data_IF_097040114686
#
_entry.id   IF_097040114686
#
_cell.length_a   1.000
_cell.length_b   1.000
_cell.length_c   1.000
_cell.angle_alpha   90.00
_cell.angle_beta   90.00
_cell.angle_gamma   90.00
#
_symmetry.space_group_name_H-M   'P 1'
#
loop_
_entity.id
_entity.type
_entity.pdbx_description
1 polymer ?
#
# COMPACT_ATOMS: atom_id res chain seq x y z
N UNK A 1 45.04 20.72 -35.96
CA UNK A 1 43.73 21.66 -36.52
C UNK A 1 41.97 20.53 -36.21
N UNK A 2 42.59 19.21 -36.99
CA UNK A 2 41.48 18.70 -37.06
C UNK A 2 40.55 17.65 -35.26
N UNK A 3 41.55 17.93 -34.16
CA UNK A 3 41.22 17.97 -32.64
C UNK A 3 40.59 19.24 -32.41
N UNK A 4 41.01 20.12 -32.78
CA UNK A 4 40.39 21.33 -32.09
C UNK A 4 38.51 21.88 -33.22
N UNK A 5 38.63 21.39 -34.21
CA UNK A 5 37.35 21.29 -34.76
C UNK A 5 36.20 20.66 -34.16
N UNK A 6 37.17 19.34 -34.10
CA UNK A 6 36.09 18.20 -33.46
C UNK A 6 35.55 18.94 -31.66
N UNK A 7 36.67 19.67 -30.82
CA UNK A 7 36.17 19.90 -29.69
C UNK A 7 35.14 21.26 -29.88
N UNK A 8 35.74 21.86 -30.82
CA UNK A 8 34.37 22.93 -30.55
C UNK A 8 32.85 22.34 -31.40
N UNK A 9 32.38 21.50 -32.08
CA UNK A 9 31.57 21.08 -33.13
C UNK A 9 30.59 19.68 -31.40
N UNK A 10 31.51 19.55 -30.34
CA UNK A 10 31.22 18.40 -29.24
C UNK A 10 30.33 19.15 -28.73
N UNK A 11 30.86 20.42 -27.91
CA UNK A 11 29.01 21.12 -27.31
C UNK A 11 27.93 21.07 -28.01
N UNK A 12 27.76 21.55 -29.58
CA UNK A 12 26.73 21.60 -30.37
C UNK A 12 25.77 20.28 -30.40
N UNK A 13 26.88 19.10 -30.72
CA UNK A 13 25.99 17.66 -30.70
C UNK A 13 25.46 17.42 -29.55
N UNK A 14 26.49 17.57 -28.50
CA UNK A 14 25.74 17.18 -27.08
C UNK A 14 24.31 18.06 -26.32
N UNK A 15 24.14 18.73 -27.30
CA UNK A 15 22.44 19.77 -27.44
C UNK A 15 21.70 20.12 -28.56
N UNK A 16 21.55 18.49 -29.09
CA UNK A 16 21.18 17.93 -30.12
C UNK A 16 20.45 16.61 -30.20
N UNK A 17 18.98 16.79 -31.11
CA UNK A 17 18.14 15.87 -31.40
C UNK A 17 18.70 14.30 -31.82
N UNK A 18 19.52 14.41 -32.28
CA UNK A 18 20.52 13.07 -32.61
C UNK A 18 20.90 12.53 -31.76
N UNK A 19 21.95 13.03 -30.89
CA UNK A 19 22.38 12.56 -29.44
C UNK A 19 21.25 12.01 -28.24
N UNK A 20 20.04 12.86 -28.26
CA UNK A 20 18.84 12.75 -27.38
C UNK A 20 18.47 11.14 -27.48
N UNK A 21 18.29 10.71 -29.12
CA UNK A 21 17.60 9.52 -29.40
C UNK A 21 19.26 8.50 -29.42
N UNK A 22 20.17 8.68 -29.91
CA UNK A 22 20.78 7.73 -29.37
C UNK A 22 20.97 7.22 -27.52
N UNK A 23 20.86 8.13 -26.77
CA UNK A 23 20.35 8.28 -25.58
C UNK A 23 19.26 7.56 -25.56
N UNK A 24 18.30 8.06 -25.67
CA UNK A 24 16.80 7.04 -25.61
C UNK A 24 17.15 5.92 -25.74
N UNK A 25 17.83 5.43 -27.38
CA UNK A 25 17.99 3.57 -27.41
C UNK A 25 18.97 3.11 -26.68
N UNK A 26 19.72 3.79 -25.92
CA UNK A 26 20.71 3.41 -25.11
C UNK A 26 19.54 3.15 -23.61
N UNK A 27 19.10 3.72 -23.24
CA UNK A 27 18.53 3.66 -21.89
C UNK A 27 17.47 2.47 -22.13
N UNK A 28 16.41 2.21 -23.70
CA UNK A 28 15.81 1.43 -23.82
C UNK A 28 16.54 -0.06 -23.66
N UNK A 29 17.50 0.05 -24.47
CA UNK A 29 18.40 -1.20 -24.74
C UNK A 29 18.63 -1.50 -23.39
N UNK A 30 18.85 -1.24 -21.85
CA UNK A 30 19.69 -1.25 -20.64
C UNK A 30 18.26 -1.44 -19.56
N UNK A 31 16.79 -0.58 -20.29
CA UNK A 31 15.74 -0.89 -19.14
C UNK A 31 14.43 -1.92 -19.98
N UNK A 32 14.63 -2.38 -21.10
CA UNK A 32 13.62 -3.00 -21.39
C UNK A 32 13.95 -4.66 -20.70
N UNK A 33 15.65 -5.48 -21.33
CA UNK A 33 15.58 -6.57 -20.16
C UNK A 33 15.39 -6.27 -19.14
N UNK A 34 15.99 -5.30 -18.15
CA UNK A 34 15.92 -4.95 -16.79
C UNK A 34 14.55 -5.09 -16.52
N UNK A 35 13.32 -5.00 -17.32
CA UNK A 35 12.23 -5.13 -16.91
C UNK A 35 11.81 -6.82 -16.97
N UNK A 36 12.24 -7.75 -17.44
CA UNK A 36 12.03 -9.11 -17.39
C UNK A 36 13.10 -10.11 -16.40
N UNK A 37 13.60 -9.13 -16.04
CA UNK A 37 14.69 -9.70 -14.60
C UNK A 37 14.04 -9.65 -13.33
N UNK A 38 14.02 -10.74 -12.55
CA UNK A 38 13.24 -10.55 -11.02
C UNK A 38 14.29 -10.00 -10.21
N UNK A 39 15.77 -9.39 -10.77
CA UNK A 39 16.64 -8.30 -9.89
C UNK A 39 16.14 -7.16 -10.79
N UNK A 40 15.72 -6.30 -10.05
CA UNK A 40 15.91 -4.76 -10.46
C UNK A 40 16.84 -4.15 -9.94
N UNK A 41 17.83 -4.23 -9.48
CA UNK A 41 18.94 -3.79 -9.28
C UNK A 41 19.91 -2.88 -10.58
N UNK A 42 19.39 -3.41 -11.35
CA UNK A 42 19.98 -2.39 -12.62
C UNK A 42 19.42 -1.21 -13.06
N UNK A 43 18.38 -0.90 -12.65
CA UNK A 43 17.74 0.71 -12.20
C UNK A 43 18.31 1.40 -11.37
N UNK A 44 18.89 0.66 -9.96
CA UNK A 44 19.95 1.70 -8.85
C UNK A 44 21.30 1.31 -9.64
N UNK A 45 21.50 1.09 -10.82
CA UNK A 45 23.03 0.78 -10.93
C UNK A 45 23.88 2.48 -11.33
N UNK A 46 24.86 2.31 -10.79
CA UNK A 46 25.63 3.79 -11.69
C UNK A 46 25.40 4.22 -13.14
N UNK A 47 25.72 3.19 -13.62
CA UNK A 47 25.65 3.18 -15.03
C UNK A 47 24.47 3.70 -16.08
N UNK A 48 23.14 3.11 -15.10
CA UNK A 48 22.29 3.02 -15.37
C UNK A 48 21.91 4.97 -15.17
N UNK A 49 21.83 5.20 -13.98
CA UNK A 49 21.75 6.67 -13.38
C UNK A 49 22.74 7.50 -14.02
N UNK A 50 23.63 7.23 -14.24
CA UNK A 50 24.76 8.53 -15.38
C UNK A 50 23.88 8.15 -16.51
N UNK A 51 23.33 7.40 -17.27
CA UNK A 51 22.96 7.56 -18.63
C UNK A 51 21.92 8.65 -18.66
N UNK A 52 20.77 7.81 -17.42
CA UNK A 52 19.57 8.97 -17.29
C UNK A 52 20.04 10.21 -16.81
N UNK A 53 21.01 10.75 -16.41
CA UNK A 53 21.44 11.91 -15.87
C UNK A 53 22.12 12.59 -16.97
N UNK A 54 22.64 11.74 -18.07
CA UNK A 54 23.22 12.89 -19.34
C UNK A 54 22.20 12.77 -20.23
N UNK A 55 20.65 11.95 -20.52
CA UNK A 55 20.03 12.26 -20.87
C UNK A 55 18.84 13.28 -20.27
N UNK A 56 18.72 13.45 -19.19
CA UNK A 56 18.48 15.10 -18.74
C UNK A 56 18.77 16.00 -19.19
N UNK A 57 20.35 15.99 -18.83
CA UNK A 57 21.40 17.39 -19.35
C UNK A 57 20.56 17.70 -20.72
N UNK A 58 20.93 16.39 -21.42
CA UNK A 58 21.19 16.72 -23.01
C UNK A 58 19.50 17.25 -23.34
N UNK A 59 18.19 17.04 -22.78
CA UNK A 59 16.64 17.06 -23.02
C UNK A 59 16.89 18.61 -22.41
N UNK A 60 17.26 19.02 -21.60
CA UNK A 60 17.67 20.20 -21.33
C UNK A 60 18.22 21.38 -21.77
N UNK A 61 19.48 21.25 -22.24
CA UNK A 61 20.00 22.16 -23.36
C UNK A 61 19.56 21.78 -24.74
N UNK A 62 18.89 20.88 -25.00
CA UNK A 62 18.16 20.89 -26.39
C UNK A 62 16.80 21.75 -26.39
N UNK A 63 16.19 21.59 -25.10
CA UNK A 63 15.09 22.46 -24.50
C UNK A 63 15.73 24.30 -24.81
N UNK A 64 16.24 24.30 -24.55
CA UNK A 64 17.00 25.60 -23.99
C UNK A 64 17.20 26.46 -25.28
N UNK A 65 17.93 25.66 -26.01
CA UNK A 65 18.44 26.24 -27.51
C UNK A 65 17.58 26.21 -27.98
N UNK A 66 16.18 25.50 -28.17
CA UNK A 66 15.28 25.52 -28.83
C UNK A 66 14.30 26.54 -28.41
N UNK A 67 14.28 26.80 -27.80
CA UNK A 67 12.91 27.78 -26.68
C UNK A 67 12.12 28.30 -27.01
N UNK A 68 12.44 29.08 -28.21
CA UNK A 68 12.05 30.22 -29.22
C UNK A 68 10.66 29.30 -30.63
N UNK A 69 11.58 27.98 -30.73
CA UNK A 69 10.97 27.20 -31.92
C UNK A 69 9.85 26.32 -31.58
N UNK A 70 10.23 25.88 -30.69
CA UNK A 70 9.71 24.44 -30.06
C UNK A 70 8.31 24.99 -29.46
N UNK A 71 6.95 24.37 -29.92
CA UNK A 71 5.34 24.41 -29.48
C UNK A 71 5.62 24.37 -27.90
N UNK A 72 4.09 25.46 -27.36
CA UNK A 72 3.95 25.43 -26.18
C UNK A 72 3.54 24.16 -25.50
N UNK A 73 3.02 23.40 -25.88
CA UNK A 73 2.42 21.92 -25.38
C UNK A 73 3.93 21.16 -25.31
N UNK A 74 4.86 21.09 -26.04
CA UNK A 74 6.33 20.24 -26.04
C UNK A 74 7.15 20.67 -25.32
N UNK A 75 6.74 22.16 -24.86
CA UNK A 75 7.74 22.81 -23.88
C UNK A 75 7.06 22.02 -22.29
N UNK A 76 5.79 22.62 -22.16
CA UNK A 76 4.89 21.73 -21.35
C UNK A 76 5.52 20.14 -20.79
N UNK A 77 5.53 19.52 -22.19
CA UNK A 77 5.90 17.87 -22.14
C UNK A 77 7.26 17.77 -21.55
N UNK A 78 8.00 18.32 -22.27
CA UNK A 78 9.66 18.46 -21.32
C UNK A 78 9.64 18.92 -19.99
N UNK A 79 9.16 19.80 -19.91
CA UNK A 79 9.18 20.12 -18.41
C UNK A 79 8.81 19.09 -17.14
N UNK A 80 7.73 18.86 -17.42
CA UNK A 80 7.29 17.25 -16.94
C UNK A 80 8.36 16.47 -16.78
N UNK A 81 8.81 15.96 -18.00
CA UNK A 81 10.04 14.57 -17.85
C UNK A 81 11.28 15.48 -16.58
N UNK A 82 11.43 16.40 -17.39
CA UNK A 82 12.41 17.56 -16.12
C UNK A 82 11.97 17.09 -14.81
N UNK A 83 10.99 17.65 -14.62
CA UNK A 83 10.94 17.39 -12.90
C UNK A 83 10.63 15.85 -12.66
N UNK A 84 9.85 14.77 -13.77
CA UNK A 84 10.00 13.79 -13.24
C UNK A 84 11.57 13.26 -12.84
N UNK A 85 12.49 13.76 -13.77
CA UNK A 85 14.12 13.54 -13.43
C UNK A 85 14.85 14.06 -12.34
N UNK A 86 13.81 15.35 -11.63
CA UNK A 86 14.80 16.08 -10.69
C UNK A 86 14.13 15.16 -9.65
N UNK A 87 12.53 14.53 -10.06
CA UNK A 87 12.27 13.68 -8.70
C UNK A 87 12.63 12.51 -8.19
N UNK A 88 13.21 11.80 -9.38
CA UNK A 88 13.56 10.40 -9.15
C UNK A 88 15.04 11.00 -8.36
N UNK A 89 15.79 11.98 -8.41
CA UNK A 89 17.14 12.53 -8.38
C UNK A 89 16.84 13.04 -6.46
N UNK A 90 16.00 13.75 -6.39
CA UNK A 90 15.04 13.82 -4.86
C UNK A 90 15.00 12.61 -3.97
N UNK A 91 14.00 11.61 -4.46
CA UNK A 91 13.75 9.98 -3.78
C UNK A 91 15.20 9.35 -3.83
N UNK A 92 16.66 9.67 -3.88
CA UNK A 92 18.23 9.48 -3.95
C UNK A 92 18.25 9.58 -2.25
N UNK A 93 17.67 10.85 -1.65
CA UNK A 93 17.94 11.36 -0.48
C UNK A 93 17.03 10.96 0.47
N UNK A 94 15.78 9.98 -0.20
CA UNK A 94 14.82 8.71 0.86
C UNK A 94 15.81 7.97 1.99
N UNK A 95 15.01 6.78 2.52
CA UNK A 95 15.44 5.61 2.53
C UNK A 95 14.32 4.89 2.72
N UNK A 96 14.57 3.17 2.94
CA UNK A 96 13.47 2.56 3.26
C UNK A 96 13.80 1.70 4.35
N UNK A 97 13.23 1.38 5.81
CA UNK A 97 13.33 0.94 6.61
C UNK A 97 11.99 0.00 6.98
N UNK A 98 12.45 -1.13 7.46
CA UNK A 98 11.57 -2.10 8.03
C UNK A 98 11.74 -2.81 9.55
N UNK A 99 10.53 -3.38 9.98
CA UNK A 99 10.98 -3.91 11.60
C UNK A 99 9.46 -4.72 11.44
N UNK A 100 9.47 -5.71 12.35
CA UNK A 100 8.03 -6.73 12.57
C UNK A 100 8.11 -6.35 14.28
N UNK A 101 6.86 -6.46 14.50
CA UNK A 101 6.76 -5.34 15.85
C UNK A 101 5.58 -5.84 16.15
N UNK A 102 5.20 -7.07 17.37
CA UNK A 102 4.59 -7.69 18.35
C UNK A 102 3.18 -6.68 18.22
N UNK A 103 1.88 -7.26 18.56
CA UNK A 103 0.74 -6.29 18.94
C UNK A 103 0.93 -5.62 20.31
N UNK A 104 0.92 -4.74 20.69
CA UNK A 104 1.13 -4.25 22.21
C UNK A 104 2.32 -3.79 22.74
N UNK A 105 3.04 -4.26 21.51
CA UNK A 105 4.58 -3.31 22.00
C UNK A 105 5.18 -2.49 21.26
N UNK A 106 6.51 -1.83 21.48
CA UNK A 106 7.02 -0.49 20.46
C UNK A 106 8.45 -0.95 20.40
N UNK A 107 8.80 -0.35 19.60
CA UNK A 107 10.43 -0.36 19.01
C UNK A 107 10.85 0.78 18.80
N UNK A 108 12.17 1.21 18.98
CA UNK A 108 12.83 2.76 18.60
C UNK A 108 13.86 2.64 17.79
N UNK A 109 14.18 0.93 17.24
CA UNK A 109 15.76 1.00 16.24
C UNK A 109 14.85 0.20 14.72
N UNK A 110 15.34 0.72 13.52
CA UNK A 110 14.57 0.16 12.67
C UNK A 110 15.61 -0.19 11.64
N UNK A 111 15.67 -1.64 10.53
CA UNK A 111 16.49 -1.52 9.82
C UNK A 111 16.31 -1.34 8.45
N UNK A 112 17.33 -0.47 8.47
CA UNK A 112 17.92 0.70 7.32
C UNK A 112 18.48 0.07 6.04
N UNK A 113 17.59 0.09 4.88
CA UNK A 113 18.16 -0.90 3.75
C UNK A 113 19.56 -0.27 2.93
N UNK A 114 19.97 1.03 3.23
CA UNK A 114 20.58 1.56 2.59
C UNK A 114 22.06 1.17 3.40
N UNK A 115 21.71 1.26 4.43
CA UNK A 115 22.59 1.31 5.57
C UNK A 115 23.35 0.08 6.49
N UNK A 116 22.28 -0.97 5.65
CA UNK A 116 22.27 -2.36 6.18
C UNK A 116 22.97 -2.65 7.71
N UNK A 117 21.88 -2.04 8.38
CA UNK A 117 22.05 -2.06 9.98
C UNK A 117 20.48 -1.24 10.77
N UNK A 118 20.43 -1.70 12.09
CA UNK A 118 19.18 -1.37 12.70
C UNK A 118 19.77 0.28 13.53
N UNK A 119 18.77 1.36 12.91
CA UNK A 119 18.80 2.59 12.93
C UNK A 119 17.94 3.24 13.76
N UNK A 120 18.31 4.13 14.65
CA UNK A 120 16.99 4.95 15.37
C UNK A 120 16.28 5.89 15.28
N UNK A 121 15.22 6.08 14.49
CA UNK A 121 14.95 7.29 13.70
C UNK A 121 14.04 8.00 14.32
N UNK A 122 14.61 8.27 15.52
CA UNK A 122 13.85 9.46 16.68
C UNK A 122 12.48 9.35 16.91
N UNK A 123 12.31 8.42 17.21
CA UNK A 123 10.82 7.81 17.63
C UNK A 123 10.37 6.67 17.95
N UNK A 124 9.48 6.38 18.93
CA UNK A 124 8.95 4.66 19.21
C UNK A 124 8.17 4.64 18.55
N UNK A 125 7.92 3.36 17.85
CA UNK A 125 6.70 2.81 17.37
C UNK A 125 5.94 1.44 17.69
N UNK A 126 5.04 1.84 18.27
CA UNK A 126 3.84 0.63 18.79
C UNK A 126 2.88 0.09 17.75
N UNK A 127 2.88 -1.05 17.90
CA UNK A 127 1.55 -1.62 17.45
C UNK A 127 0.49 -1.97 18.46
N UNK A 128 -0.38 -0.72 18.04
CA UNK A 128 -1.44 -1.00 19.55
C UNK A 128 -2.37 -2.59 18.78
N UNK A 129 -3.21 -2.60 17.68
CA UNK A 129 -3.74 -3.67 17.48
C UNK A 129 -3.46 -4.18 15.69
N UNK A 130 -3.65 -5.33 15.57
CA UNK A 130 -3.76 -5.97 14.17
C UNK A 130 -5.64 -6.26 13.95
N UNK A 131 -5.95 -5.51 13.09
CA UNK A 131 -6.84 -5.91 13.18
C UNK A 131 -7.45 -6.41 11.45
N UNK A 132 -8.71 -7.16 11.77
CA UNK A 132 -9.04 -8.74 10.82
C UNK A 132 -10.29 -8.69 10.27
N UNK A 133 -11.19 -7.60 8.86
CA UNK A 133 -12.64 -7.68 8.82
C UNK A 133 -12.75 -8.93 7.92
N UNK A 134 -13.74 -9.97 8.15
CA UNK A 134 -13.77 -10.87 7.40
C UNK A 134 -15.52 -10.08 6.41
N UNK A 135 -15.66 -10.72 4.97
CA UNK A 135 -17.00 -11.01 4.65
C UNK A 135 -17.86 -12.00 4.98
N UNK A 136 -19.23 -11.43 5.42
CA UNK A 136 -19.92 -12.51 5.90
C UNK A 136 -19.91 -13.87 5.68
N UNK A 137 -19.61 -14.70 6.42
CA UNK A 137 -19.43 -16.07 6.66
C UNK A 137 -20.18 -16.85 6.37
N UNK A 138 -21.08 -17.85 5.50
CA UNK A 138 -21.29 -18.97 5.68
C UNK A 138 -21.68 -19.69 7.00
N UNK A 139 -22.41 -20.10 7.27
CA UNK A 139 -22.51 -20.65 8.70
C UNK A 139 -23.55 -21.89 8.51
N UNK A 140 -22.96 -22.82 9.49
CA UNK A 140 -24.32 -23.87 9.34
C UNK A 140 -24.44 -24.37 11.23
N UNK A 141 -25.63 -23.66 11.75
CA UNK A 141 -25.71 -23.63 13.21
C UNK A 141 -26.97 -24.86 13.02
N UNK A 142 -26.65 -25.42 14.17
CA UNK A 142 -27.43 -26.91 14.96
C UNK A 142 -28.14 -26.10 16.03
N UNK A 143 -28.95 -26.03 16.48
CA UNK A 143 -30.19 -25.84 17.44
C UNK A 143 -30.48 -27.22 18.15
N UNK A 144 -30.15 -26.63 19.22
CA UNK A 144 -30.23 -28.21 20.28
C UNK A 144 -31.13 -27.76 21.61
N UNK A 145 -32.32 -29.08 21.96
CA UNK A 145 -32.83 -28.98 23.30
C UNK A 145 -31.91 -30.09 23.98
N UNK A 146 -31.29 -29.70 25.16
CA UNK A 146 -30.46 -30.58 25.56
C UNK A 146 -29.58 -31.11 24.66
N UNK A 147 -29.38 -32.62 24.34
CA UNK A 147 -28.58 -33.27 23.88
C UNK A 147 -28.73 -34.23 22.40
N UNK A 148 -30.45 -33.55 21.55
CA UNK A 148 -31.00 -33.85 21.13
C UNK A 148 -31.33 -32.60 20.20
N UNK A 149 -30.40 -32.91 18.84
CA UNK A 149 -30.40 -31.60 17.54
C UNK A 149 -32.34 -31.64 17.36
N UNK A 150 -32.53 -30.79 17.22
CA UNK A 150 -33.84 -30.10 16.91
C UNK A 150 -34.13 -29.60 15.37
N UNK A 151 -32.89 -29.16 15.15
CA UNK A 151 -32.85 -28.21 13.98
C UNK A 151 -31.46 -27.96 13.35
N UNK A 152 -31.33 -27.38 11.80
CA UNK A 152 -30.05 -27.05 11.23
C UNK A 152 -30.29 -25.90 10.36
N UNK A 153 -29.94 -24.77 10.66
CA UNK A 153 -29.98 -23.54 9.96
C UNK A 153 -28.67 -23.22 8.99
N UNK A 154 -28.77 -22.71 7.69
CA UNK A 154 -27.55 -22.36 7.14
C UNK A 154 -27.48 -20.89 6.83
N UNK A 155 -26.63 -20.12 6.96
CA UNK A 155 -27.01 -18.35 7.06
C UNK A 155 -25.97 -18.00 6.43
N UNK A 156 -25.35 -16.44 6.56
CA UNK A 156 -24.31 -15.75 6.63
C UNK A 156 -24.06 -15.39 7.81
N UNK A 157 -23.23 -14.60 8.80
CA UNK A 157 -23.01 -14.02 9.85
C UNK A 157 -23.16 -12.58 9.28
N UNK A 158 -23.95 -11.91 10.29
CA UNK A 158 -25.29 -10.53 9.62
C UNK A 158 -26.57 -11.25 9.28
N UNK A 159 -26.82 -12.44 9.30
CA UNK A 159 -28.03 -12.70 9.46
C UNK A 159 -28.81 -13.31 10.39
N UNK A 160 -29.69 -13.29 9.70
CA UNK A 160 -30.48 -14.45 11.08
C UNK A 160 -32.14 -15.33 10.64
N UNK A 161 -32.50 -16.41 11.79
CA UNK A 161 -33.66 -17.13 11.07
C UNK A 161 -34.62 -16.83 12.38
N UNK A 162 -36.04 -17.66 11.83
CA UNK A 162 -36.67 -18.13 13.09
C UNK A 162 -37.03 -19.07 13.72
N UNK A 163 -37.48 -19.29 15.03
CA UNK A 163 -37.07 -20.68 15.45
C UNK A 163 -38.12 -20.65 16.98
N UNK A 164 -39.26 -21.16 16.57
CA UNK A 164 -40.76 -21.48 17.83
C UNK A 164 -40.83 -19.91 18.56
N UNK A 165 -40.75 -18.92 17.62
CA UNK A 165 -41.02 -17.58 17.50
C UNK A 165 -40.13 -17.24 18.56
N UNK A 166 -38.86 -17.67 18.51
CA UNK A 166 -37.15 -16.69 18.22
C UNK A 166 -36.53 -16.33 17.07
N UNK A 167 -36.22 -15.04 16.93
CA UNK A 167 -35.22 -14.32 16.30
C UNK A 167 -33.99 -15.20 16.35
N UNK A 168 -32.99 -15.85 16.04
CA UNK A 168 -31.56 -15.70 15.96
C UNK A 168 -30.72 -15.39 15.05
N UNK A 169 -29.87 -14.51 15.60
CA UNK A 169 -29.05 -13.43 14.84
C UNK A 169 -27.53 -14.23 14.84
N UNK A 170 -27.06 -15.10 13.47
CA UNK A 170 -25.53 -14.91 13.88
C UNK A 170 -24.59 -14.08 13.63
N UNK A 171 -24.33 -13.35 14.86
CA UNK A 171 -23.31 -11.84 14.61
C UNK A 171 -22.50 -11.75 14.29
N UNK A 172 -21.58 -13.16 14.47
CA UNK A 172 -19.94 -12.77 14.85
C UNK A 172 -19.35 -14.23 14.92
N UNK A 173 -18.39 -15.09 13.34
CA UNK A 173 -17.69 -15.84 13.73
C UNK A 173 -16.04 -15.79 13.93
N UNK A 174 -15.18 -15.61 15.29
CA UNK A 174 -13.99 -15.82 14.98
C UNK A 174 -13.60 -17.40 14.68
N UNK A 175 -13.08 -16.96 13.02
CA UNK A 175 -12.52 -18.18 12.16
C UNK A 175 -11.45 -18.89 12.86
N UNK A 176 -11.08 -18.34 13.72
CA UNK A 176 -9.53 -18.79 14.62
C UNK A 176 -9.85 -20.03 15.73
N UNK A 177 -10.85 -19.52 16.57
CA UNK A 177 -11.34 -20.37 17.77
C UNK A 177 -12.58 -20.79 17.38
N UNK A 178 -12.97 -20.50 15.94
CA UNK A 178 -14.22 -21.57 15.70
C UNK A 178 -15.32 -21.21 16.36
N UNK A 179 -15.69 -19.61 17.07
CA UNK A 179 -16.76 -19.51 17.50
C UNK A 179 -17.64 -18.62 17.01
N UNK A 180 -18.86 -18.83 17.18
CA UNK A 180 -20.00 -18.26 16.98
C UNK A 180 -20.69 -17.50 18.07
N UNK A 181 -20.95 -16.12 18.28
CA UNK A 181 -21.78 -15.44 18.63
C UNK A 181 -22.74 -15.58 17.86
N UNK A 182 -24.12 -15.86 18.61
CA UNK A 182 -25.47 -15.45 18.50
C UNK A 182 -25.86 -14.31 19.33
N UNK A 183 -26.98 -13.70 18.93
CA UNK A 183 -28.18 -13.16 19.65
C UNK A 183 -29.09 -13.51 19.49
N UNK A 184 -29.80 -13.44 20.36
CA UNK A 184 -31.28 -14.55 20.82
C UNK A 184 -31.98 -12.60 20.71
N UNK A 185 -33.57 -12.84 20.03
CA UNK A 185 -34.62 -12.15 19.79
C UNK A 185 -35.88 -12.45 20.38
N UNK A 186 -36.68 -12.18 21.29
CA UNK A 186 -38.04 -12.41 21.17
C UNK A 186 -39.21 -11.44 21.28
N UNK A 187 -39.95 -11.57 20.43
CA UNK A 187 -40.87 -10.30 19.95
C UNK A 187 -40.22 -8.87 19.50
N UNK A 188 -39.09 -8.98 19.02
CA UNK A 188 -38.02 -8.30 18.49
C UNK A 188 -37.52 -7.74 20.01
N UNK A 189 -37.34 -8.60 21.14
CA UNK A 189 -36.11 -7.65 22.16
C UNK A 189 -35.13 -8.51 22.23
N UNK A 190 -34.17 -8.06 22.14
CA UNK A 190 -32.89 -8.77 22.96
C UNK A 190 -33.02 -9.41 24.07
N UNK A 191 -33.48 -10.67 23.86
CA UNK A 191 -32.90 -10.82 25.52
C UNK A 191 -31.92 -11.73 25.79
N UNK A 192 -30.80 -12.07 25.29
CA UNK A 192 -29.37 -12.57 25.35
C UNK A 192 -28.40 -13.21 24.19
N UNK A 193 -27.50 -13.41 24.32
CA UNK A 193 -26.29 -13.75 23.12
C UNK A 193 -25.89 -15.15 23.83
N UNK A 194 -25.61 -15.77 22.95
CA UNK A 194 -24.75 -17.20 22.97
C UNK A 194 -23.89 -17.40 22.26
N UNK A 195 -22.31 -18.04 22.77
CA UNK A 195 -21.61 -18.58 22.54
C UNK A 195 -21.24 -19.64 22.11
N UNK A 196 -20.58 -20.32 20.74
CA UNK A 196 -20.36 -21.88 20.62
C UNK A 196 -19.07 -22.42 21.70
N UNK A 197 -18.72 -21.56 22.65
CA UNK A 197 -17.78 -22.27 23.06
C UNK A 197 -18.46 -22.68 24.99
N UNK A 198 -19.86 -22.25 24.71
CA UNK A 198 -20.80 -22.03 26.17
C UNK A 198 -20.78 -20.99 27.18
N UNK A 199 -20.73 -20.22 26.00
CA UNK A 199 -20.68 -18.78 27.27
C UNK A 199 -21.84 -18.36 26.88
N UNK A 200 -23.15 -17.82 27.48
CA UNK A 200 -24.13 -17.30 27.22
C UNK A 200 -24.75 -16.35 28.31
N UNK A 201 -25.02 -15.61 28.20
CA UNK A 201 -26.22 -14.58 28.47
C UNK A 201 -27.63 -14.44 28.50
N UNK A 202 -28.14 -15.61 28.10
CA UNK A 202 -29.59 -16.07 28.08
C UNK A 202 -30.29 -16.64 28.93
N UNK A 203 -31.29 -15.89 29.26
CA UNK A 203 -32.25 -16.31 30.00
C UNK A 203 -32.35 -17.91 30.59
N UNK A 204 -32.34 -18.21 32.02
CA UNK A 204 -32.22 -19.49 32.59
C UNK A 204 -32.86 -20.65 32.27
N UNK A 205 -33.90 -20.18 31.48
CA UNK A 205 -35.56 -21.08 31.34
C UNK A 205 -35.34 -20.93 29.82
N UNK A 206 -34.55 -20.66 28.42
CA UNK A 206 -34.59 -20.79 27.95
C UNK A 206 -34.09 -21.81 27.13
N UNK A 207 -34.77 -22.85 26.16
CA UNK A 207 -34.94 -24.50 26.58
C UNK A 207 -33.81 -24.80 24.95
N UNK A 208 -33.09 -23.74 24.08
CA UNK A 208 -32.06 -23.97 23.17
C UNK A 208 -30.82 -23.81 23.40
N UNK A 209 -29.78 -24.60 23.20
CA UNK A 209 -28.42 -24.46 23.27
C UNK A 209 -28.11 -24.55 21.29
N UNK A 210 -26.87 -23.63 20.90
CA UNK A 210 -26.94 -23.51 19.68
C UNK A 210 -25.02 -24.12 19.36
N UNK A 211 -25.14 -24.95 18.76
CA UNK A 211 -23.66 -25.65 17.69
C UNK A 211 -23.74 -24.90 16.10
N UNK A 212 -21.79 -24.60 15.98
CA UNK A 212 -21.48 -24.17 15.17
C UNK A 212 -21.14 -25.46 14.31
N UNK A 213 -21.99 -26.25 13.19
CA UNK A 213 -21.76 -27.49 12.38
C UNK A 213 -20.38 -26.96 11.69
N UNK A 214 -20.66 -26.59 11.18
CA UNK A 214 -19.62 -26.02 9.80
C UNK A 214 -19.68 -24.62 9.69
N UNK A 215 -18.72 -24.24 8.68
CA UNK A 215 -18.23 -23.08 8.03
C UNK A 215 -17.75 -22.78 6.98
N UNK A 216 -17.82 -21.75 6.00
CA UNK A 216 -17.02 -22.10 4.69
C UNK A 216 -15.91 -21.41 5.12
N UNK A 217 -14.70 -21.34 4.47
CA UNK A 217 -13.38 -20.39 4.47
C UNK A 217 -13.49 -19.39 4.62
N UNK A 218 -13.06 -18.66 5.72
CA UNK A 218 -13.20 -17.20 5.63
C UNK A 218 -12.46 -16.51 4.53
N UNK A 219 -13.26 -15.24 4.00
CA UNK A 219 -12.61 -14.38 2.91
C UNK A 219 -12.30 -13.14 3.60
N UNK A 220 -10.93 -12.92 4.14
CA UNK A 220 -10.58 -11.86 4.50
C UNK A 220 -10.72 -10.18 3.31
N UNK A 221 -11.83 -9.50 4.29
CA UNK A 221 -12.27 -8.19 3.15
C UNK A 221 -11.41 -7.31 3.71
N UNK A 222 -10.70 -6.72 4.79
CA UNK A 222 -10.04 -5.76 5.20
C UNK A 222 -8.71 -5.95 6.14
N UNK A 223 -7.84 -5.59 6.11
CA UNK A 223 -6.50 -6.15 6.87
C UNK A 223 -6.20 -4.52 7.37
N UNK A 224 -5.99 -4.47 8.48
CA UNK A 224 -5.22 -3.02 8.80
C UNK A 224 -4.25 -3.17 10.38
N UNK A 225 -3.28 -2.23 10.83
CA UNK A 225 -2.75 -2.28 11.63
C UNK A 225 -2.80 -0.51 12.61
N UNK A 226 -3.42 -0.64 13.83
CA UNK A 226 -3.46 0.49 14.27
C UNK A 226 -1.85 1.40 15.30
N UNK A 227 -1.56 1.99 14.59
CA UNK A 227 0.07 2.43 14.70
C UNK A 227 -0.36 3.59 15.83
N UNK A 228 1.30 3.90 16.84
CA UNK A 228 0.86 4.88 17.40
C UNK A 228 2.40 5.57 17.61
N UNK A 229 3.09 6.30 17.06
CA UNK A 229 4.27 6.97 17.41
C UNK A 229 4.51 8.27 18.59
N UNK A 230 5.39 7.53 19.64
CA UNK A 230 5.87 8.48 20.56
C UNK A 230 6.78 8.97 20.31
N UNK A 231 7.16 10.65 20.28
CA UNK A 231 8.25 11.56 20.38
C UNK A 231 8.87 11.50 21.70
N UNK A 232 10.45 11.33 21.94
CA UNK A 232 10.87 11.86 23.16
C UNK A 232 10.49 12.75 24.22
N UNK A 233 9.93 13.86 23.24
CA UNK A 233 9.41 15.42 22.99
C UNK A 233 7.77 15.26 23.80
N UNK A 234 7.15 14.36 23.96
CA UNK A 234 5.85 14.09 24.37
C UNK A 234 4.90 14.47 23.64
N UNK A 235 5.11 14.29 22.17
CA UNK A 235 4.39 14.37 20.94
C UNK A 235 4.18 12.94 20.53
N UNK A 236 2.06 12.56 20.78
CA UNK A 236 2.38 11.25 20.07
C UNK A 236 1.33 11.78 18.46
N UNK A 237 1.53 10.99 18.00
CA UNK A 237 0.41 10.79 16.69
C UNK A 237 0.06 9.25 16.29
N UNK A 238 -1.35 8.51 16.24
CA UNK A 238 -2.17 7.91 16.30
C UNK A 238 -2.43 7.46 14.89
N UNK A 239 -2.43 6.40 14.52
CA UNK A 239 -3.03 6.42 12.91
C UNK A 239 -3.16 5.20 12.58
N UNK A 240 -3.79 4.65 11.02
CA UNK A 240 -4.01 3.43 10.91
C UNK A 240 -3.12 3.12 9.56
N UNK A 241 -2.45 1.58 9.44
CA UNK A 241 -2.16 1.62 7.67
C UNK A 241 -2.61 0.48 7.20
N UNK A 242 -2.96 0.43 6.36
CA UNK A 242 -3.81 -0.79 5.42
C UNK A 242 -2.93 -1.19 4.97
N UNK A 243 -3.08 -1.99 4.19
CA UNK A 243 -2.57 -2.92 2.46
C UNK A 243 -2.38 -1.62 1.40
N UNK A 244 -3.15 -0.73 1.45
CA UNK A 244 -2.84 -0.17 0.29
C UNK A 244 -3.09 1.58 0.76
N UNK A 245 -3.28 1.60 1.66
CA UNK A 245 -3.16 2.97 2.56
C UNK A 245 -2.02 2.98 3.96
N UNK A 246 -1.10 3.68 3.93
CA UNK A 246 -0.24 3.86 4.60
C UNK A 246 -0.77 4.99 5.56
N UNK A 247 -0.33 4.86 6.49
CA UNK A 247 -0.17 6.03 7.50
C UNK A 247 1.01 6.85 7.70
N UNK A 248 0.60 7.86 7.19
CA UNK A 248 1.52 9.46 7.29
C UNK A 248 1.86 10.16 8.17
N UNK A 249 3.43 10.12 8.55
CA UNK A 249 4.00 11.40 9.86
C UNK A 249 4.83 11.91 9.61
N UNK A 250 5.45 12.88 9.49
CA UNK A 250 6.36 13.94 9.68
C UNK A 250 7.11 13.46 8.31
N UNK A 251 6.15 13.18 7.18
CA UNK A 251 7.13 13.04 5.68
C UNK A 251 7.76 11.54 5.61
N UNK A 252 6.77 10.69 6.24
CA UNK A 252 7.42 9.46 6.45
C UNK A 252 6.03 8.20 6.04
N UNK A 253 6.11 7.39 5.91
CA UNK A 253 4.75 6.13 4.90
C UNK A 253 5.27 5.10 5.65
N UNK A 254 4.20 4.84 6.20
CA UNK A 254 4.15 3.01 7.23
C UNK A 254 3.08 2.24 6.70
N UNK A 255 4.01 1.19 5.88
CA UNK A 255 3.09 0.74 5.32
C UNK A 255 3.37 -0.64 5.81
N UNK A 256 1.97 -1.41 5.91
CA UNK A 256 1.79 -2.61 6.53
C UNK A 256 2.13 -3.50 5.54
N UNK A 257 3.15 -4.25 5.21
CA UNK A 257 3.89 -5.52 4.73
C UNK A 257 3.37 -6.87 5.00
N UNK A 258 3.46 -7.15 5.99
CA UNK A 258 3.38 -8.42 6.92
C UNK A 258 2.51 -8.33 7.81
N UNK A 259 1.87 -9.56 7.95
CA UNK A 259 0.87 -9.92 9.33
C UNK A 259 0.87 -11.50 9.60
N UNK A 260 1.52 -11.77 10.76
CA UNK A 260 1.99 -12.93 10.97
C UNK A 260 2.09 -13.70 12.32
N UNK A 261 2.02 -14.50 12.72
CA UNK A 261 2.19 -15.40 14.26
C UNK A 261 3.29 -15.48 14.34
N UNK A 262 4.06 -15.79 15.75
CA UNK A 262 5.24 -16.69 16.15
C UNK A 262 4.71 -18.07 15.82
N UNK A 263 6.04 -18.69 16.88
CA UNK A 263 5.69 -20.09 16.89
C UNK A 263 4.73 -20.06 18.47
N UNK A 264 4.56 -19.77 19.14
CA UNK A 264 4.08 -19.30 19.69
C UNK A 264 2.44 -18.63 20.03
N UNK A 265 2.67 -18.27 18.62
CA UNK A 265 1.22 -17.83 18.21
C UNK A 265 0.58 -16.42 18.51
N UNK A 266 1.72 -15.46 19.16
CA UNK A 266 1.95 -14.09 19.61
C UNK A 266 1.73 -13.02 18.04
N UNK A 267 0.46 -12.44 17.36
CA UNK A 267 0.60 -11.93 16.31
C UNK A 267 1.56 -10.84 16.45
N UNK A 268 2.11 -10.55 15.14
CA UNK A 268 3.07 -9.30 15.08
C UNK A 268 2.59 -8.64 13.53
N UNK A 269 3.38 -7.37 13.11
CA UNK A 269 3.07 -6.67 11.75
C UNK A 269 3.93 -5.99 11.46
N UNK A 270 4.94 -6.58 10.10
CA UNK A 270 5.61 -6.14 9.28
C UNK A 270 5.43 -4.45 8.48
N UNK A 271 6.27 -3.46 9.17
CA UNK A 271 6.07 -2.26 8.98
C UNK A 271 7.06 -2.27 7.78
N UNK A 272 7.27 -1.15 6.94
CA UNK A 272 7.41 -0.69 6.20
C UNK A 272 7.58 0.87 6.25
N UNK A 273 8.90 1.31 6.76
CA UNK A 273 8.68 2.69 7.00
C UNK A 273 9.49 3.73 5.95
N UNK A 274 9.19 4.25 4.73
CA UNK A 274 9.46 4.76 3.35
C UNK A 274 9.45 6.75 3.56
N UNK A 275 10.73 7.45 3.54
CA UNK A 275 11.09 8.76 3.75
C UNK A 275 11.18 8.90 2.08
N UNK A 276 10.06 9.15 1.07
CA UNK A 276 10.45 9.23 -0.47
C UNK A 276 10.22 11.11 -0.73
N UNK A 277 11.17 12.02 -0.72
CA UNK A 277 11.47 13.46 -0.83
C UNK A 277 10.87 13.54 -2.41
N UNK A 278 11.15 12.61 -2.91
CA UNK A 278 11.00 13.07 -4.46
C UNK A 278 9.27 12.24 -5.16
N UNK A 279 8.48 11.33 -4.10
CA UNK A 279 7.70 10.91 -4.71
C UNK A 279 6.26 12.46 -5.37
N UNK A 280 6.23 13.61 -4.77
CA UNK A 280 5.76 14.63 -4.94
C UNK A 280 5.53 15.14 -6.32
N UNK A 281 7.00 15.26 -6.71
CA UNK A 281 7.43 16.02 -7.55
C UNK A 281 7.43 14.91 -8.85
N UNK A 282 7.70 13.70 -8.29
CA UNK A 282 7.84 12.76 -9.54
C UNK A 282 6.21 12.77 -9.98
N UNK A 283 4.98 12.76 -9.38
CA UNK A 283 3.78 13.07 -10.01
C UNK A 283 3.32 14.55 -10.37
N UNK A 284 3.52 15.67 -9.58
CA UNK A 284 3.44 16.69 -10.75
C UNK A 284 4.09 16.75 -11.89
N UNK A 285 5.50 15.98 -12.13
CA UNK A 285 5.90 15.91 -13.45
C UNK A 285 5.19 15.18 -14.15
N UNK A 286 4.48 14.19 -13.81
CA UNK A 286 3.74 13.48 -14.37
C UNK A 286 2.27 13.85 -15.26
N UNK A 287 1.83 14.88 -14.32
CA UNK A 287 0.53 16.17 -14.11
C UNK A 287 0.88 17.02 -15.47
N UNK A 288 2.06 17.28 -15.28
CA UNK A 288 2.60 18.32 -16.12
C UNK A 288 2.89 17.38 -17.69
N UNK A 289 3.31 16.48 -17.56
CA UNK A 289 3.93 16.09 -18.70
C UNK A 289 2.59 15.34 -19.53
N UNK A 290 1.47 14.86 -18.75
CA UNK A 290 0.05 14.82 -19.33
C UNK A 290 -0.49 15.56 -19.99
N UNK A 291 -0.63 16.74 -18.99
CA UNK A 291 -1.26 17.87 -19.63
C UNK A 291 -0.37 18.84 -21.13
N UNK A 292 0.80 18.48 -21.50
CA UNK A 292 1.38 18.77 -22.54
C UNK A 292 1.45 17.79 -23.58
N UNK A 293 1.12 16.28 -23.48
CA UNK A 293 0.19 15.34 -24.30
C UNK A 293 -0.64 15.52 -24.78
N UNK A 294 -1.81 16.40 -23.95
CA UNK A 294 -3.35 16.18 -23.95
C UNK A 294 -3.57 17.75 -25.29
N UNK A 295 -2.44 18.83 -24.39
CA UNK A 295 -2.30 20.05 -24.97
C UNK A 295 -1.75 19.83 -26.64
N UNK A 296 -0.79 18.72 -26.99
CA UNK A 296 -0.15 18.62 -28.33
C UNK A 296 -1.16 17.61 -29.15
N UNK A 297 -1.78 16.93 -28.72
CA UNK A 297 -3.02 16.15 -29.21
C UNK A 297 -4.18 17.17 -29.87
N UNK A 298 -4.86 17.81 -29.21
CA UNK A 298 -5.85 19.06 -29.20
C UNK A 298 -4.75 20.12 -30.02
N UNK A 299 -3.87 20.78 -30.13
CA UNK A 299 -3.16 21.60 -31.65
C UNK A 299 -3.04 20.98 -32.56
N UNK A 300 -2.89 19.43 -32.58
CA UNK A 300 -2.92 18.48 -33.76
C UNK A 300 -4.03 18.62 -34.84
N UNK A 301 -5.14 18.21 -33.78
CA UNK A 301 -6.83 18.16 -34.82
C UNK A 301 -7.58 19.32 -34.76
N UNK A 302 -7.17 20.45 -34.08
CA UNK A 302 -7.49 21.87 -34.41
C UNK A 302 -6.81 22.22 -35.43
N UNK A 303 -5.85 21.95 -36.20
CA UNK A 303 -5.39 22.38 -37.39
C UNK A 303 -5.30 21.72 -38.44
N UNK A 304 -6.77 20.65 -38.56
CA UNK A 304 -7.27 19.37 -39.07
C UNK A 304 -8.38 19.70 -39.90
N UNK A 305 -9.03 20.66 -38.82
CA UNK A 305 -10.49 20.98 -38.98
C UNK A 305 -9.98 22.75 -39.49
#
# INVERSE_FOLDING_TARGET
>A
MAILDKLNKLPIWVASTECAVILFLAIAAVAIPGTFMEDRSIYASPLFLVLLGIFGLNLLLCTIKRRRTISRPVLILHTGVLLTLAGCIATSFGYVATVNIYEGTSVSKFYRWDKKADVDLGFDLLVKKINSEYYPIPVKVGVLKGLQKENLFILKTGESFEFNGYRIAAESLDPVTEQLTLTVYEQNRRIGSYNTSGLSDLPADFPYTFALVAFQNPRLKRLWVDLDINQNSGNTAGGTSEVNGPFQWGGLYFYNTQIGKDSEGTPYAGIQIVRDPGRPVVFAGFAVMGLGAVLSFKRRFSRKA
#
